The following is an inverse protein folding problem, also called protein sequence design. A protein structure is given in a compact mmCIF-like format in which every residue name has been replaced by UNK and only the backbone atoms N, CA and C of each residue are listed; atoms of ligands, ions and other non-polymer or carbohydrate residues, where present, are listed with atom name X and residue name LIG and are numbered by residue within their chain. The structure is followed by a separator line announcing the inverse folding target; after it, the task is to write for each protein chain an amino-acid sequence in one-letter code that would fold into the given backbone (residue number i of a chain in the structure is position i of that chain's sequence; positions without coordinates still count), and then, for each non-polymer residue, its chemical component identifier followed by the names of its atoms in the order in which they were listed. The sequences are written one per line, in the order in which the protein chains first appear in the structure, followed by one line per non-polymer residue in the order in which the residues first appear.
data_IF_775567350291
#
_entry.id   IF_775567350291
#
_cell.length_a   1.000
_cell.length_b   1.000
_cell.length_c   1.000
_cell.angle_alpha   90.00
_cell.angle_beta   90.00
_cell.angle_gamma   90.00
#
_symmetry.space_group_name_H-M   'P 1'
#
loop_
_entity.id
_entity.type
_entity.pdbx_description
1 polymer ?
#
# COMPACT_ATOMS: atom_id res chain seq x y z
N UNK A 1 17.93 4.60 11.22
CA UNK A 1 16.36 4.74 11.16
C UNK A 1 16.58 5.90 9.62
N UNK A 2 15.73 5.72 8.72
CA UNK A 2 15.42 6.38 7.34
C UNK A 2 14.08 6.72 6.81
N UNK A 3 13.55 7.89 7.10
CA UNK A 3 12.95 8.29 6.75
C UNK A 3 13.03 8.61 5.16
N UNK A 4 11.32 8.09 5.02
CA UNK A 4 11.23 8.33 3.30
C UNK A 4 10.57 9.60 2.98
N UNK A 5 10.77 10.01 1.76
CA UNK A 5 9.53 11.20 1.69
C UNK A 5 8.35 10.27 0.80
N UNK A 6 7.15 10.80 0.45
CA UNK A 6 6.62 10.91 -0.45
C UNK A 6 6.69 10.26 -1.28
N UNK A 7 7.45 10.90 -2.27
CA UNK A 7 8.05 10.69 -3.31
C UNK A 7 9.08 9.38 -3.49
N UNK A 8 9.78 8.95 -2.57
CA UNK A 8 10.48 7.89 -2.02
C UNK A 8 9.73 6.34 -2.42
N UNK A 9 8.74 6.89 -1.37
CA UNK A 9 7.50 5.62 -1.01
C UNK A 9 7.01 5.91 -2.97
N UNK A 10 6.64 6.65 -3.63
CA UNK A 10 6.04 6.42 -5.17
C UNK A 10 6.94 5.96 -5.68
N UNK A 11 8.26 5.93 -5.85
CA UNK A 11 8.88 5.45 -6.00
C UNK A 11 9.36 3.37 -5.66
N UNK A 12 9.37 3.25 -4.66
CA UNK A 12 9.34 2.06 -3.99
C UNK A 12 7.92 0.83 -4.38
N UNK A 13 6.67 1.71 -4.39
CA UNK A 13 5.71 1.21 -4.76
C UNK A 13 5.22 1.12 -6.45
N UNK A 14 5.92 1.85 -6.73
CA UNK A 14 5.42 2.57 -7.96
C UNK A 14 4.00 2.56 -8.72
N UNK A 15 3.79 3.39 -7.63
CA UNK A 15 2.15 3.99 -7.34
C UNK A 15 2.40 5.69 -7.84
N UNK A 16 1.05 6.28 -7.64
CA UNK A 16 1.19 7.29 -8.01
C UNK A 16 0.99 8.43 -6.93
N UNK A 17 1.29 9.55 -6.52
CA UNK A 17 1.84 10.34 -5.11
C UNK A 17 0.30 10.49 -4.59
N UNK A 18 -0.86 10.80 -5.70
CA UNK A 18 -2.06 11.17 -5.43
C UNK A 18 -2.59 9.98 -4.65
N UNK A 19 -2.26 8.78 -4.69
CA UNK A 19 -2.84 7.55 -3.94
C UNK A 19 -2.13 7.52 -2.56
N UNK A 20 -1.07 7.42 -2.86
CA UNK A 20 -0.09 7.79 -1.31
C UNK A 20 -0.46 8.58 -0.66
N UNK A 21 -0.86 10.06 -0.92
CA UNK A 21 -1.59 10.47 -0.40
C UNK A 21 -3.13 10.34 0.64
N UNK A 22 -3.92 9.82 -0.41
CA UNK A 22 -5.64 8.93 -0.01
C UNK A 22 -5.07 7.70 0.54
N UNK A 23 -4.43 7.32 0.39
CA UNK A 23 -3.82 6.45 1.66
C UNK A 23 -3.40 6.85 3.42
N UNK A 24 -2.53 8.11 2.59
CA UNK A 24 -2.04 8.13 4.23
C UNK A 24 -3.52 9.29 4.60
N UNK A 25 -4.70 9.98 3.87
CA UNK A 25 -5.56 10.44 4.68
C UNK A 25 -6.06 9.46 4.95
N UNK A 26 -6.66 7.99 4.36
CA UNK A 26 -7.57 6.57 4.74
C UNK A 26 -6.90 6.37 6.01
N UNK A 27 -5.17 6.77 6.39
CA UNK A 27 -5.06 6.04 7.94
C UNK A 27 -4.44 4.59 7.03
N UNK A 28 -4.61 4.14 5.74
CA UNK A 28 -4.19 2.79 4.98
C UNK A 28 -2.67 2.45 5.21
N UNK A 29 -1.76 3.58 4.51
CA UNK A 29 -0.36 2.94 4.92
C UNK A 29 0.21 4.05 6.15
N UNK A 30 1.42 3.21 6.46
CA UNK A 30 1.54 3.72 8.26
C UNK A 30 2.45 5.39 7.87
N UNK A 31 2.30 6.12 8.69
CA UNK A 31 2.75 7.52 8.11
C UNK A 31 2.80 8.56 9.32
N UNK A 32 3.82 9.35 9.26
CA UNK A 32 4.20 10.02 10.44
C UNK A 32 4.03 10.90 10.31
N UNK A 33 2.76 12.06 11.03
CA UNK A 33 2.59 13.35 10.52
C UNK A 33 3.59 14.54 11.54
N UNK A 34 4.96 15.31 11.25
CA UNK A 34 5.63 15.94 12.27
C UNK A 34 5.33 17.48 11.38
N UNK A 35 4.75 18.14 12.25
CA UNK A 35 4.60 19.70 11.55
C UNK A 35 3.96 19.89 10.33
N UNK A 36 3.21 19.09 10.08
CA UNK A 36 2.16 19.02 9.09
C UNK A 36 2.56 18.59 7.83
N UNK A 37 3.78 17.87 7.68
CA UNK A 37 5.03 16.87 7.17
C UNK A 37 4.68 15.08 6.84
N UNK A 38 4.11 14.33 6.10
CA UNK A 38 4.18 13.10 5.91
C UNK A 38 5.31 12.62 6.12
N UNK A 39 6.11 11.90 6.58
CA UNK A 39 7.03 11.19 7.14
C UNK A 39 6.69 9.87 7.06
N UNK A 40 7.53 8.85 6.48
CA UNK A 40 7.49 7.34 6.34
C UNK A 40 8.73 6.77 6.72
N UNK A 41 8.16 5.52 7.65
CA UNK A 41 9.57 4.64 8.33
C UNK A 41 9.91 3.69 6.94
N UNK A 42 11.21 3.38 6.34
CA UNK A 42 11.18 2.34 5.53
C UNK A 42 10.75 1.19 6.20
N UNK A 43 11.05 0.81 6.95
CA UNK A 43 10.75 -0.57 8.28
C UNK A 43 9.45 -0.84 8.08
N UNK A 44 8.68 0.23 8.73
CA UNK A 44 6.91 -0.02 8.29
C UNK A 44 6.71 -0.36 7.07
N UNK A 45 6.91 0.78 6.16
CA UNK A 45 6.25 0.36 4.52
C UNK A 45 6.63 -1.19 4.34
N UNK A 46 7.50 -1.47 4.55
CA UNK A 46 8.41 -2.93 4.09
C UNK A 46 7.57 -3.90 4.76
N UNK A 47 7.14 -3.90 6.04
CA UNK A 47 6.01 -4.65 7.00
C UNK A 47 5.12 -5.08 6.29
N UNK A 48 4.53 -3.42 6.04
CA UNK A 48 3.05 -3.33 5.76
C UNK A 48 3.02 -3.94 4.08
N UNK A 49 3.92 -3.74 3.35
CA UNK A 49 4.10 -4.18 2.20
C UNK A 49 3.78 -5.90 1.88
N UNK A 50 4.94 -6.37 3.41
CA UNK A 50 4.35 -8.08 3.68
C UNK A 50 3.06 -8.46 4.20
N UNK A 51 2.00 -7.25 4.89
CA UNK A 51 1.29 -7.61 5.46
C UNK A 51 0.43 -8.01 4.56
N UNK A 52 0.36 -6.67 3.15
CA UNK A 52 -0.99 -6.82 1.87
C UNK A 52 -0.46 -8.39 1.47
N UNK A 53 0.91 -8.71 1.30
CA UNK A 53 1.23 -9.78 0.07
C UNK A 53 0.31 -11.34 0.03
N UNK A 54 -0.14 -11.73 1.68
CA UNK A 54 -1.11 -12.52 2.17
C UNK A 54 -2.55 -12.61 1.63
N UNK A 55 -2.96 -11.35 0.87
CA UNK A 55 -4.34 -11.22 0.67
C UNK A 55 -4.24 -11.56 -0.66
N UNK A 56 -3.88 -12.00 -1.48
CA UNK A 56 -4.28 -12.34 -2.97
C UNK A 56 -3.72 -14.13 -3.64
N UNK A 57 -3.89 -14.36 -2.35
CA UNK A 57 -4.41 -16.15 -1.96
C UNK A 57 -5.58 -16.19 -2.33
N UNK A 58 -6.65 -15.89 -3.32
CA UNK A 58 -7.49 -16.47 -4.04
C UNK A 58 -7.69 -17.86 -4.22
N UNK A 59 -8.02 -18.38 -2.96
CA UNK A 59 -8.73 -19.77 -3.06
C UNK A 59 -10.25 -19.15 -3.38
N UNK A 60 -10.50 -18.56 -5.01
CA UNK A 60 -11.77 -18.63 -5.58
C UNK A 60 -11.64 -18.67 -6.86
N UNK A 61 -10.69 -20.03 -7.64
CA UNK A 61 -10.43 -20.27 -8.60
C UNK A 61 -12.47 -21.10 -8.77
N UNK A 62 -13.66 -20.43 -8.07
CA UNK A 62 -14.62 -20.94 -8.11
C UNK A 62 -15.17 -20.74 -9.23
N UNK A 63 -15.01 -21.80 -10.06
CA UNK A 63 -15.94 -21.97 -11.13
C UNK A 63 -17.15 -20.94 -11.61
N UNK A 64 -16.76 -20.52 -13.18
CA UNK A 64 -17.47 -19.75 -13.89
C UNK A 64 -18.63 -21.43 -14.24
N UNK A 65 -20.04 -20.84 -14.18
CA UNK A 65 -20.89 -22.01 -15.20
C UNK A 65 -21.43 -21.13 -16.16
N UNK A 66 -20.97 -21.90 -17.18
CA UNK A 66 -20.58 -21.60 -18.72
C UNK A 66 -22.24 -21.57 -18.70
N UNK A 67 -22.82 -20.74 -19.33
CA UNK A 67 -24.49 -20.69 -20.15
C UNK A 67 -24.53 -21.92 -20.71
N UNK A 68 -24.97 -23.22 -20.92
CA UNK A 68 -25.36 -23.82 -22.15
C UNK A 68 -26.35 -23.12 -22.67
N UNK A 69 -26.07 -23.10 -23.80
CA UNK A 69 -27.16 -22.61 -25.48
C UNK A 69 -26.94 -24.32 -25.87
#
# INVERSE_FOLDING_TARGET
MKFLTVNDICALIQAKPSTVYQWAELGQIPCFKINGLLRFEEKEILEWLKNRKKMYNCACAGRRPGKEG
#
